data_IF_962433475567
#
_entry.id   IF_962433475567
#
_cell.length_a   1.000
_cell.length_b   1.000
_cell.length_c   1.000
_cell.angle_alpha   90.00
_cell.angle_beta   90.00
_cell.angle_gamma   90.00
#
_symmetry.space_group_name_H-M   'P 1'
#
loop_
_entity.id
_entity.type
_entity.pdbx_description
1 polymer ?
#
# COMPACT_ATOMS: atom_id res chain seq x y z
N UNK A 1 8.58 1.28 9.87
CA UNK A 1 9.04 1.65 10.99
C UNK A 1 8.22 2.21 12.40
N UNK A 2 7.65 3.73 11.90
CA UNK A 2 6.97 3.60 12.88
C UNK A 2 5.65 3.08 13.69
N UNK A 3 5.33 2.46 13.05
CA UNK A 3 3.77 1.78 13.57
C UNK A 3 4.17 0.54 14.47
N UNK A 4 5.24 0.03 14.05
CA UNK A 4 5.98 -1.13 15.31
C UNK A 4 6.39 -0.37 16.18
N UNK A 5 7.21 1.03 16.41
CA UNK A 5 8.39 1.39 16.90
C UNK A 5 6.53 1.89 18.15
N UNK A 6 6.00 2.44 17.44
CA UNK A 6 4.86 2.94 18.25
C UNK A 6 3.61 2.12 18.96
N UNK A 7 3.95 0.80 18.40
CA UNK A 7 3.55 -0.43 19.82
C UNK A 7 4.23 -0.65 20.49
N UNK A 8 5.51 -0.91 20.25
CA UNK A 8 6.52 -0.78 21.48
C UNK A 8 6.34 -0.05 22.11
N UNK A 9 6.23 1.30 22.16
CA UNK A 9 6.27 2.23 22.81
C UNK A 9 5.19 2.36 23.77
N UNK A 10 4.14 1.52 23.42
CA UNK A 10 2.53 1.08 24.08
C UNK A 10 1.19 2.78 23.24
N UNK A 11 1.93 3.37 22.40
CA UNK A 11 1.36 4.56 21.99
C UNK A 11 0.35 4.28 20.48
N UNK A 12 0.32 3.30 20.33
CA UNK A 12 -0.40 2.52 19.57
C UNK A 12 -1.22 1.27 19.96
N UNK A 13 -3.07 1.93 20.08
CA UNK A 13 -3.81 0.71 21.30
C UNK A 13 -4.71 -0.09 20.16
N UNK A 14 -4.59 -0.09 18.71
CA UNK A 14 -4.89 -0.76 17.65
C UNK A 14 -4.40 -0.61 16.74
N UNK A 15 -4.41 -1.70 15.69
CA UNK A 15 -3.82 -2.29 14.70
C UNK A 15 -5.00 -2.75 13.58
N UNK A 16 -4.76 -2.18 12.30
CA UNK A 16 -5.77 -2.77 11.41
C UNK A 16 -4.88 -2.95 10.31
N UNK A 17 -4.88 -4.44 9.92
CA UNK A 17 -3.99 -4.84 8.83
C UNK A 17 -4.78 -5.15 7.32
N UNK A 18 -4.70 -4.35 6.13
CA UNK A 18 -4.97 -5.26 5.18
C UNK A 18 -3.96 -6.14 4.84
N UNK A 19 -4.38 -7.47 4.75
CA UNK A 19 -3.43 -8.24 3.82
C UNK A 19 -1.98 -8.44 5.07
N UNK A 20 -1.10 -9.12 4.18
CA UNK A 20 0.36 -9.27 4.45
C UNK A 20 0.20 -10.04 6.24
N UNK A 21 2.09 -10.68 5.52
CA UNK A 21 2.25 -11.51 7.41
C UNK A 21 3.25 -10.53 7.98
N UNK A 22 2.33 -9.38 8.79
CA UNK A 22 2.75 -8.46 9.60
C UNK A 22 3.88 -8.56 10.42
N UNK A 23 3.64 -9.91 11.21
CA UNK A 23 4.94 -10.27 12.11
C UNK A 23 6.11 -10.97 11.75
N UNK A 24 5.74 -11.55 10.29
CA UNK A 24 7.30 -11.47 9.89
C UNK A 24 8.07 -11.19 9.37
N UNK A 25 6.87 -9.59 8.59
CA UNK A 25 7.64 -8.32 8.25
C UNK A 25 8.26 -7.64 9.11
N UNK A 26 8.48 -7.82 10.74
CA UNK A 26 8.79 -6.90 11.71
C UNK A 26 10.26 -7.19 11.66
N UNK A 27 11.05 -6.39 11.34
CA UNK A 27 12.84 -6.54 11.71
C UNK A 27 13.06 -6.76 12.87
N UNK A 28 12.61 -6.28 13.97
CA UNK A 28 12.69 -7.23 15.32
C UNK A 28 11.46 -7.80 15.92
N UNK A 29 11.59 -8.97 16.15
CA UNK A 29 10.81 -9.75 16.63
C UNK A 29 10.41 -10.01 17.93
N UNK A 30 11.63 -9.78 18.84
CA UNK A 30 12.16 -9.88 20.30
C UNK A 30 11.11 -8.86 21.02
N UNK A 31 11.05 -7.39 20.08
CA UNK A 31 10.42 -5.84 20.85
C UNK A 31 8.77 -6.22 20.13
N UNK A 32 9.14 -6.45 18.98
CA UNK A 32 7.31 -6.31 17.66
C UNK A 32 6.54 -7.80 18.68
N UNK A 33 6.90 -9.01 18.67
CA UNK A 33 5.90 -9.43 19.16
C UNK A 33 4.79 -9.97 20.68
N UNK A 34 5.82 -9.23 21.70
CA UNK A 34 5.58 -9.02 22.74
C UNK A 34 4.47 -7.70 22.86
N UNK A 35 4.99 -6.77 21.76
CA UNK A 35 4.34 -5.49 21.70
C UNK A 35 2.48 -5.94 21.24
N UNK A 36 2.01 -7.05 19.97
CA UNK A 36 0.87 -6.78 19.75
C UNK A 36 -0.21 -7.64 20.64
N UNK A 37 0.73 -8.06 21.75
CA UNK A 37 -0.34 -8.63 23.19
C UNK A 37 -0.65 -7.51 23.68
N UNK A 38 0.06 -6.38 23.59
CA UNK A 38 -0.16 -5.13 24.53
C UNK A 38 -1.33 -4.46 23.66
N UNK A 39 -1.77 -4.43 22.70
CA UNK A 39 -2.70 -4.14 21.44
C UNK A 39 -4.05 -3.98 21.90
N UNK A 40 -4.95 -3.18 22.51
CA UNK A 40 -6.01 -3.18 23.08
C UNK A 40 -6.97 -3.88 21.87
N UNK A 41 -6.97 -3.91 20.41
CA UNK A 41 -7.71 -3.99 19.33
C UNK A 41 -6.27 -4.51 18.26
N UNK A 42 -6.68 -5.70 17.79
CA UNK A 42 -6.10 -5.89 16.40
C UNK A 42 -6.74 -6.60 15.52
N UNK A 43 -6.61 -5.83 14.03
CA UNK A 43 -8.22 -6.71 13.16
C UNK A 43 -7.06 -6.63 11.78
N UNK A 44 -7.17 -7.91 11.61
CA UNK A 44 -6.71 -8.55 10.62
C UNK A 44 -7.67 -9.03 9.38
N UNK A 45 -7.82 -8.16 8.21
CA UNK A 45 -8.34 -8.76 6.87
C UNK A 45 -7.58 -9.08 6.56
N UNK A 46 -8.07 -10.94 5.55
CA UNK A 46 -7.09 -11.63 5.01
C UNK A 46 -7.79 -12.80 4.05
N UNK A 47 -6.86 -12.96 2.93
CA UNK A 47 -7.78 -14.18 2.34
C UNK A 47 -7.15 -15.65 3.08
N UNK A 48 -6.18 -15.65 3.88
CA UNK A 48 -5.61 -17.05 4.30
C UNK A 48 -4.95 -16.22 5.62
N UNK A 49 -4.91 -17.67 6.74
CA UNK A 49 -4.14 -17.61 8.01
C UNK A 49 -2.54 -17.19 8.32
N UNK A 50 -1.94 -16.89 8.23
CA UNK A 50 -0.43 -16.68 8.63
C UNK A 50 -0.04 -16.73 10.02
N UNK A 51 0.96 -16.36 10.10
CA UNK A 51 1.58 -16.30 11.48
C UNK A 51 1.44 -15.36 12.77
N UNK A 52 0.89 -14.12 11.63
CA UNK A 52 0.71 -12.48 12.79
C UNK A 52 -0.68 -12.97 13.30
N UNK A 53 -1.57 -13.71 12.31
CA UNK A 53 -2.70 -14.41 13.39
C UNK A 53 -2.64 -15.01 14.68
N UNK A 54 -1.24 -15.34 14.99
CA UNK A 54 -0.91 -16.18 16.18
C UNK A 54 -0.32 -15.45 17.05
N UNK A 55 -0.35 -14.08 17.11
CA UNK A 55 -0.24 -12.86 17.72
C UNK A 55 -1.13 -12.56 18.42
N UNK A 56 -1.99 -12.51 19.21
CA UNK A 56 -3.55 -11.87 19.95
C UNK A 56 -3.19 -10.78 20.78
N UNK A 57 -3.60 -9.67 20.29
CA UNK A 57 -4.11 -8.44 21.33
C UNK A 57 -5.70 -9.05 22.08
N UNK A 58 -5.42 -7.90 22.77
CA UNK A 58 -6.56 -8.11 24.22
C UNK A 58 -7.92 -8.71 23.39
N UNK A 59 -8.23 -7.89 22.44
CA UNK A 59 -9.14 -8.12 21.37
C UNK A 59 -8.91 -8.28 20.15
N UNK A 60 -9.21 -9.68 19.43
CA UNK A 60 -8.60 -9.74 18.09
C UNK A 60 -9.45 -10.47 16.78
N UNK A 61 -9.77 -9.45 16.00
CA UNK A 61 -10.72 -10.04 14.90
C UNK A 61 -10.41 -10.42 13.51
N UNK A 62 -10.44 -11.06 12.99
CA UNK A 62 -9.96 -12.14 11.75
C UNK A 62 -11.33 -11.47 10.68
N UNK A 63 -10.87 -10.44 9.73
CA UNK A 63 -11.89 -10.80 8.81
C UNK A 63 -11.90 -11.71 7.44
N UNK A 64 -12.30 -12.68 7.01
CA UNK A 64 -12.07 -13.08 6.09
C UNK A 64 -12.47 -12.04 4.61
N UNK A 65 -11.20 -12.02 3.63
CA UNK A 65 -12.36 -10.87 2.33
C UNK A 65 -11.79 -12.04 1.28
N UNK A 66 -12.40 -11.57 -0.14
CA UNK A 66 -12.08 -11.77 -0.87
C UNK A 66 -10.60 -11.62 -1.68
N UNK A 67 -10.14 -12.88 -2.02
CA UNK A 67 -9.17 -13.04 -2.93
C UNK A 67 -8.91 -12.12 -4.03
N UNK A 68 -8.12 -12.00 -4.86
CA UNK A 68 -7.67 -10.95 -6.26
C UNK A 68 -8.19 -11.74 -7.64
N UNK A 69 -8.18 -13.59 -6.92
CA UNK A 69 -8.49 -14.22 -7.99
C UNK A 69 -9.83 -14.42 -7.94
N UNK A 70 -10.92 -13.87 -7.15
CA UNK A 70 -12.31 -14.44 -6.88
C UNK A 70 -12.89 -13.06 -7.45
N UNK A 71 -14.14 -13.33 -8.11
CA UNK A 71 -15.16 -12.41 -9.04
C UNK A 71 -15.94 -11.25 -7.44
N UNK A 72 -15.46 -10.05 -7.32
CA UNK A 72 -16.28 -9.08 -7.10
C UNK A 72 -17.30 -8.49 -7.39
N UNK A 73 -18.27 -8.79 -6.89
CA UNK A 73 -20.07 -8.27 -7.74
C UNK A 73 -20.25 -7.43 -6.42
N UNK A 74 -20.49 -5.92 -7.10
CA UNK A 74 -21.01 -4.72 -6.07
C UNK A 74 -22.56 -4.29 -7.35
N UNK A 75 -23.15 -3.51 -6.05
CA UNK A 75 -24.29 -2.84 -7.34
C UNK A 75 -24.28 -2.51 -8.23
N UNK A 76 -23.33 -1.93 -8.88
CA UNK A 76 -22.58 -1.49 -10.16
C UNK A 76 -22.34 -2.62 -11.02
N UNK A 77 -21.87 -3.90 -10.38
CA UNK A 77 -21.78 -4.72 -11.32
C UNK A 77 -20.16 -5.19 -10.85
N UNK A 78 -19.60 -6.27 -11.70
CA UNK A 78 -18.49 -6.58 -11.76
C UNK A 78 -17.62 -5.73 -11.20
N UNK A 79 -16.65 -5.74 -10.14
CA UNK A 79 -15.77 -4.77 -9.79
C UNK A 79 -13.93 -5.16 -10.12
N UNK A 80 -13.18 -4.29 -10.45
CA UNK A 80 -11.74 -4.75 -10.43
C UNK A 80 -10.85 -3.86 -9.00
N UNK A 81 -10.16 -4.03 -8.54
CA UNK A 81 -9.31 -3.85 -8.00
C UNK A 81 -7.89 -3.11 -8.25
N UNK A 82 -7.38 -2.19 -8.41
CA UNK A 82 -6.16 -1.36 -8.88
C UNK A 82 -4.81 -2.19 -8.03
N UNK A 83 -3.68 -2.51 -8.71
CA UNK A 83 -2.37 -2.58 -8.06
C UNK A 83 -1.73 -2.19 -9.04
N UNK A 84 -0.54 -1.40 -7.96
CA UNK A 84 0.67 -0.77 -8.63
C UNK A 84 2.10 -1.97 -8.58
N UNK A 85 2.80 -2.25 -9.05
CA UNK A 85 3.84 -2.97 -9.48
C UNK A 85 5.35 -2.53 -9.19
N UNK A 86 6.23 -3.12 -9.03
CA UNK A 86 7.84 -2.59 -8.74
C UNK A 86 8.10 -1.65 -9.58
N UNK A 87 7.76 -1.60 -11.17
CA UNK A 87 8.10 -0.66 -12.12
C UNK A 87 7.41 0.69 -12.34
N UNK A 88 6.39 1.10 -11.10
CA UNK A 88 5.29 2.01 -11.01
C UNK A 88 3.99 1.88 -12.17
N UNK A 89 3.71 0.63 -12.46
CA UNK A 89 2.50 0.59 -13.34
C UNK A 89 1.73 0.15 -12.63
N UNK A 90 0.51 0.84 -12.63
CA UNK A 90 -0.95 1.20 -11.94
C UNK A 90 -1.48 0.01 -13.12
N UNK A 91 -1.97 -1.31 -12.58
CA UNK A 91 -3.52 -2.05 -13.61
C UNK A 91 -3.95 -2.28 -12.86
N UNK A 92 -4.97 -2.94 -13.86
CA UNK A 92 -6.72 -3.63 -12.67
C UNK A 92 -6.38 -4.79 -12.23
N UNK A 93 -6.62 -5.55 -11.68
CA UNK A 93 -6.71 -6.73 -11.49
C UNK A 93 -8.10 -7.49 -10.84
N UNK A 94 -8.79 -8.06 -11.88
CA UNK A 94 -9.97 -8.67 -11.47
C UNK A 94 -10.16 -10.08 -11.67
N UNK A 95 -10.82 -10.83 -10.39
CA UNK A 95 -10.81 -12.13 -10.81
C UNK A 95 -11.93 -12.94 -11.11
N UNK A 96 -12.01 -14.10 -11.79
CA UNK A 96 -13.27 -14.52 -12.68
C UNK A 96 -13.43 -15.95 -11.71
N UNK A 97 -13.31 -16.21 -10.63
CA UNK A 97 -13.30 -17.43 -9.78
C UNK A 97 -14.58 -17.16 -8.75
N UNK A 98 -15.31 -17.88 -8.98
CA UNK A 98 -16.84 -17.45 -7.91
C UNK A 98 -16.10 -17.88 -6.61
N UNK A 99 -16.29 -16.51 -5.44
CA UNK A 99 -16.02 -16.69 -4.14
C UNK A 99 -16.05 -17.86 -3.73
N UNK A 100 -15.21 -18.58 -2.53
CA UNK A 100 -15.30 -19.86 -1.96
C UNK A 100 -16.03 -19.63 -0.95
N UNK A 101 -16.88 -18.35 -0.03
CA UNK A 101 -17.68 -18.09 0.80
C UNK A 101 -18.97 -17.67 0.10
N UNK A 102 -20.58 -17.23 0.36
CA UNK A 102 -21.00 -16.39 0.14
C UNK A 102 -20.89 -15.08 1.04
N UNK A 103 -20.16 -15.24 2.24
CA UNK A 103 -20.11 -14.73 3.54
C UNK A 103 -18.54 -13.50 3.07
N UNK A 104 -18.13 -14.38 1.85
CA UNK A 104 -16.92 -12.78 1.78
C UNK A 104 -17.31 -11.75 1.43
N UNK A 105 -16.63 -10.72 1.71
CA UNK A 105 -16.78 -9.23 1.20
C UNK A 105 -15.48 -8.72 0.35
N UNK A 106 -15.33 -7.79 0.18
CA UNK A 106 -14.33 -7.38 -0.49
C UNK A 106 -13.58 -6.49 0.73
N UNK A 107 -12.10 -5.96 0.30
CA UNK A 107 -11.61 -5.56 0.96
C UNK A 107 -12.06 -4.43 1.58
N UNK A 108 -12.23 -3.01 0.25
CA UNK A 108 -13.14 -2.27 0.64
C UNK A 108 -14.65 -2.27 1.26
N UNK A 109 -15.29 -3.12 0.85
CA UNK A 109 -16.85 -3.40 1.77
C UNK A 109 -16.42 -3.72 2.88
N UNK A 110 -15.32 -4.48 3.67
CA UNK A 110 -15.34 -4.73 4.79
C UNK A 110 -14.37 -3.43 5.77
N UNK A 111 -13.46 -2.27 5.31
CA UNK A 111 -13.17 -0.92 5.45
C UNK A 111 -14.43 -0.11 5.82
N UNK A 112 -14.94 0.09 4.54
CA UNK A 112 -16.53 0.76 4.54
C UNK A 112 -17.63 0.03 5.63
N UNK A 113 -17.66 -0.95 6.09
CA UNK A 113 -18.40 -1.33 6.96
C UNK A 113 -17.78 -1.09 8.39
N UNK A 114 -16.88 -1.25 8.57
CA UNK A 114 -16.18 -1.09 9.90
C UNK A 114 -16.22 0.97 9.88
N UNK A 115 -16.06 1.68 9.04
CA UNK A 115 -16.15 2.67 8.92
C UNK A 115 -17.64 3.57 9.62
N UNK A 116 -18.51 2.46 8.61
CA UNK A 116 -20.02 2.72 9.30
C UNK A 116 -20.24 2.61 10.68
N UNK A 117 -20.16 1.45 11.00
CA UNK A 117 -20.38 1.07 12.23
C UNK A 117 -19.46 1.88 13.33
N UNK A 118 -18.56 2.20 13.33
CA UNK A 118 -17.53 3.44 14.21
C UNK A 118 -17.84 4.67 14.40
N UNK A 119 -18.57 5.00 13.06
CA UNK A 119 -17.91 6.56 12.79
C UNK A 119 -19.08 7.10 12.20
N UNK A 120 -19.90 7.03 13.37
CA UNK A 120 -21.49 7.80 12.69
C UNK A 120 -21.54 9.07 12.41
N UNK A 121 -20.32 10.40 12.52
CA UNK A 121 -20.86 11.30 12.60
C UNK A 121 -19.68 11.61 10.96
N UNK A 122 -19.60 10.49 10.32
CA UNK A 122 -18.46 10.69 9.25
C UNK A 122 -19.30 11.73 7.65
N UNK A 123 -18.37 12.07 7.31
CA UNK A 123 -18.92 13.47 5.99
C UNK A 123 -18.75 12.17 4.89
N UNK A 124 -17.98 11.00 5.13
CA UNK A 124 -18.12 10.64 3.61
C UNK A 124 -19.12 9.29 3.41
N UNK A 125 -19.42 8.94 2.81
CA UNK A 125 -20.70 8.06 2.15
C UNK A 125 -19.89 6.79 1.88
N UNK A 126 -19.42 5.99 2.75
CA UNK A 126 -18.59 4.80 2.54
C UNK A 126 -19.21 3.62 1.80
N UNK A 127 -20.74 3.92 2.10
CA UNK A 127 -21.39 2.64 1.25
C UNK A 127 -21.72 3.20 -0.13
N UNK A 128 -22.01 4.31 -0.36
CA UNK A 128 -21.76 4.74 -2.17
C UNK A 128 -20.49 4.80 -2.35
N UNK A 129 -19.03 4.82 -1.44
CA UNK A 129 -18.15 4.38 -2.56
C UNK A 129 -17.62 2.97 -2.70
N UNK A 130 -18.10 1.76 -2.23
CA UNK A 130 -17.97 0.59 -2.47
C UNK A 130 -18.91 -0.30 -3.26
N UNK A 131 -20.09 0.87 -3.39
CA UNK A 131 -20.84 0.23 -4.67
C UNK A 131 -20.34 -0.02 -5.86
N UNK A 132 -19.38 1.32 -5.70
CA UNK A 132 -18.80 1.54 -7.47
C UNK A 132 -17.17 2.06 -7.42
N UNK A 133 -15.97 1.37 -7.64
CA UNK A 133 -14.75 1.72 -7.22
C UNK A 133 -14.12 2.69 -7.74
N UNK A 134 -15.21 3.28 -9.40
CA UNK A 134 -14.84 4.39 -9.63
C UNK A 134 -14.52 5.52 -9.03
N UNK A 135 -15.75 5.69 -7.95
CA UNK A 135 -15.57 6.77 -7.07
C UNK A 135 -14.21 6.82 -5.80
N UNK A 136 -14.11 5.27 -5.63
CA UNK A 136 -12.71 5.81 -5.20
C UNK A 136 -11.79 5.95 -5.47
N UNK A 137 -11.62 5.29 -7.11
CA UNK A 137 -10.32 6.00 -7.78
C UNK A 137 -10.16 7.69 -7.88
N UNK A 138 -11.61 8.06 -8.25
CA UNK A 138 -12.01 9.77 -8.45
C UNK A 138 -11.30 10.43 -7.19
N UNK A 139 -11.60 9.31 -6.25
CA UNK A 139 -10.86 10.33 -4.51
C UNK A 139 -9.26 10.18 -4.61
N UNK A 140 -8.86 9.36 -4.94
CA UNK A 140 -7.22 8.91 -5.26
C UNK A 140 -6.66 10.14 -6.17
N UNK A 141 -7.63 10.05 -7.37
CA UNK A 141 -6.98 11.20 -8.89
C UNK A 141 -6.90 12.81 -7.84
N UNK A 142 -7.99 12.82 -6.72
CA UNK A 142 -7.74 14.38 -6.05
C UNK A 142 -6.70 14.28 -5.50
N UNK A 143 -6.38 12.73 -4.77
CA UNK A 143 -5.56 13.02 -3.47
C UNK A 143 -4.07 12.58 -3.82
N UNK A 144 -3.60 12.23 -4.98
CA UNK A 144 -2.34 11.47 -5.19
C UNK A 144 -2.05 11.93 -6.39
N UNK A 145 -0.99 13.29 -6.67
CA UNK A 145 -0.19 13.63 -8.02
C UNK A 145 0.20 12.58 -9.18
N UNK A 146 -0.67 12.72 -10.50
CA UNK A 146 0.51 11.47 -11.17
C UNK A 146 -1.00 10.40 -11.37
N UNK A 147 -2.40 10.48 -10.79
CA UNK A 147 -3.01 9.67 -11.02
C UNK A 147 -4.21 10.25 -12.07
N UNK A 148 -4.04 11.37 -12.54
CA UNK A 148 -5.01 12.15 -13.43
C UNK A 148 -5.29 11.51 -14.57
N UNK A 149 -7.04 11.21 -14.58
CA UNK A 149 -7.91 10.34 -15.54
C UNK A 149 -7.66 8.98 -15.39
N UNK A 150 -7.87 8.82 -13.83
CA UNK A 150 -7.38 7.51 -13.77
C UNK A 150 -8.64 6.22 -13.90
N UNK A 151 -9.81 6.47 -14.21
CA UNK A 151 -10.75 5.72 -14.83
C UNK A 151 -10.85 5.11 -15.81
N UNK A 152 -10.48 6.36 -16.71
CA UNK A 152 -10.23 6.33 -18.31
C UNK A 152 -8.84 5.25 -18.50
N UNK A 153 -7.61 5.67 -17.83
CA UNK A 153 -6.41 4.87 -18.26
C UNK A 153 -6.54 3.38 -17.73
N UNK A 154 -7.07 3.23 -16.28
CA UNK A 154 -7.09 2.07 -16.04
C UNK A 154 -7.80 0.99 -17.02
N UNK A 155 -8.84 1.44 -17.63
CA UNK A 155 -9.68 0.89 -18.93
C UNK A 155 -8.60 0.34 -19.90
N UNK A 156 -7.92 1.00 -20.06
CA UNK A 156 -6.63 0.47 -21.31
C UNK A 156 -5.71 -0.50 -20.72
N UNK A 157 -5.64 -1.97 -21.71
CA UNK A 157 -5.16 -2.72 -21.00
C UNK A 157 -3.53 -2.41 -21.04
N UNK A 158 -2.87 -3.13 -19.79
CA UNK A 158 -1.91 -2.90 -19.42
C UNK A 158 -2.06 -1.42 -18.16
N UNK A 159 -2.38 -0.58 -17.93
CA UNK A 159 -2.69 0.52 -17.33
C UNK A 159 -1.92 1.44 -17.55
N UNK A 160 -1.57 2.27 -16.68
CA UNK A 160 -0.79 3.10 -17.02
C UNK A 160 0.80 3.04 -15.85
N UNK A 161 1.72 4.06 -16.19
CA UNK A 161 3.19 3.99 -15.23
C UNK A 161 2.27 5.46 -14.66
N UNK A 162 2.71 5.52 -13.06
CA UNK A 162 2.51 6.74 -11.84
C UNK A 162 3.73 7.47 -12.08
N UNK A 163 4.25 8.56 -12.05
CA UNK A 163 5.04 9.09 -12.79
C UNK A 163 5.64 10.19 -11.46
N UNK A 164 5.61 9.38 -10.23
CA UNK A 164 6.45 10.09 -9.00
C UNK A 164 7.84 9.11 -9.39
N UNK A 165 8.06 7.81 -9.71
CA UNK A 165 8.79 7.39 -10.05
C UNK A 165 9.64 7.69 -11.39
N UNK A 166 9.15 8.30 -12.16
CA UNK A 166 9.78 8.90 -13.25
C UNK A 166 11.12 9.73 -12.56
N UNK A 167 10.24 10.52 -11.74
CA UNK A 167 11.14 12.16 -11.23
C UNK A 167 11.99 11.62 -10.13
N UNK A 168 12.30 10.16 -9.73
CA UNK A 168 13.14 9.65 -8.51
C UNK A 168 14.36 9.43 -9.81
N UNK A 169 14.42 8.83 -10.87
CA UNK A 169 15.53 8.91 -11.44
C UNK A 169 16.06 10.00 -12.16
N UNK A 170 15.33 10.90 -12.27
CA UNK A 170 15.72 12.58 -13.06
C UNK A 170 16.45 13.18 -12.14
N UNK A 171 16.81 13.27 -10.99
CA UNK A 171 17.32 14.18 -10.12
C UNK A 171 18.89 13.94 -10.11
N UNK A 172 19.44 13.29 -11.42
CA UNK A 172 21.11 13.19 -11.71
C UNK A 172 21.15 13.98 -12.97
N UNK A 173 20.69 15.42 -13.08
CA UNK A 173 20.70 15.70 -14.69
C UNK A 173 21.22 16.52 -13.88
N UNK A 174 22.37 17.04 -13.47
CA UNK A 174 23.56 17.85 -14.21
C UNK A 174 22.93 20.25 -13.72
N UNK A 175 23.07 20.45 -12.06
CA UNK A 175 23.52 21.71 -12.17
C UNK A 175 24.33 22.24 -12.95
N UNK A 176 23.62 22.92 -14.22
CA UNK A 176 24.77 23.97 -15.01
C UNK A 176 25.48 24.99 -13.78
N UNK A 177 27.37 24.34 -13.70
CA UNK A 177 27.77 25.49 -13.52
C UNK A 177 27.75 26.41 -13.74
N UNK A 178 27.27 27.69 -13.38
CA UNK A 178 27.67 29.06 -13.35
C UNK A 178 29.02 29.36 -13.23
N UNK A 179 29.57 29.44 -14.59
CA UNK A 179 30.96 29.63 -14.40
C UNK A 179 31.27 30.74 -14.33
N UNK A 180 31.80 31.26 -12.93
CA UNK A 180 32.54 32.38 -12.33
C UNK A 180 33.86 32.66 -13.01
N UNK A 181 33.90 34.35 -13.26
CA UNK A 181 35.09 34.75 -14.47
C UNK A 181 36.33 34.67 -13.38
N UNK A 182 36.60 34.10 -11.92
CA UNK A 182 37.64 34.25 -11.23
C UNK A 182 37.82 33.50 -10.04
N UNK A 183 38.90 32.52 -10.64
CA UNK A 183 39.37 31.34 -10.41
C UNK A 183 40.68 30.32 -11.35
N UNK A 184 41.45 31.34 -11.67
CA UNK A 184 42.60 31.09 -12.12
C UNK A 184 43.43 29.87 -11.47
N UNK A 185 43.43 28.48 -11.17
CA UNK A 185 44.45 27.39 -11.21
C UNK A 185 43.52 25.75 -11.60
N UNK A 186 45.24 24.94 -12.10
CA UNK A 186 44.72 24.33 -13.24
C UNK A 186 44.46 23.07 -11.94
N UNK A 187 43.68 21.78 -12.22
CA UNK A 187 43.77 20.53 -11.99
C UNK A 187 43.68 19.97 -13.08
N UNK A 188 44.55 19.26 -13.36
CA UNK A 188 45.21 17.74 -14.39
C UNK A 188 43.96 16.20 -14.34
N UNK A 189 43.34 16.50 -15.53
CA UNK A 189 42.41 14.56 -15.69
C UNK A 189 43.48 13.96 -15.73
N UNK A 190 43.44 12.64 -14.87
CA UNK A 190 43.58 11.18 -15.53
C UNK A 190 43.26 10.53 -14.46
N UNK A 191 43.24 8.87 -14.63
CA UNK A 191 41.76 8.04 -14.86
C UNK A 191 41.15 7.28 -14.12
N UNK A 192 40.52 6.56 -14.39
CA UNK A 192 39.92 5.25 -13.83
C UNK A 192 40.99 4.05 -12.95
N UNK A 193 40.65 3.82 -12.11
CA UNK A 193 41.16 2.05 -11.94
C UNK A 193 39.82 1.49 -10.86
N UNK A 194 39.77 0.49 -11.31
CA UNK A 194 38.68 -0.87 -10.97
C UNK A 194 39.72 -1.77 -9.66
N UNK A 195 38.68 -1.86 -8.86
CA UNK A 195 39.30 -3.19 -7.70
C UNK A 195 37.81 -3.70 -7.58
N UNK A 196 38.19 -5.03 -7.92
CA UNK A 196 37.14 -6.07 -7.44
C UNK A 196 37.14 -6.38 -5.82
N UNK A 197 35.64 -7.22 -5.76
CA UNK A 197 35.72 -8.20 -4.45
C UNK A 197 36.42 -8.39 -3.11
N UNK A 198 35.67 -8.45 -2.14
CA UNK A 198 35.98 -9.95 -1.28
C UNK A 198 34.70 -9.98 -0.34
N UNK A 199 34.17 -11.34 -0.26
CA UNK A 199 33.18 -11.25 0.76
C UNK A 199 33.86 -12.31 2.11
N UNK A 200 33.44 -11.63 3.26
CA UNK A 200 33.98 -12.50 4.41
C UNK A 200 32.16 -12.78 4.96
#
# INVERSE_FOLDING_TARGET
>A
MQATQAMIDGRAKALICLGGNFAVAMPDHERGFPAMGNLDVSVHVGTKLNRTHLLVGKETFIFPCLGRTELDLQATGRQSITVEDSMSMVHASSGKLKPASPLLLSEPAIVAGMARATLPETRVDWLTLVEDYDRIRDLIEQTIPGFENYNARIRVPGGFRHAAAANASASGQRRREKRCSRCSTAFTRTPAAKVSTFCD
#
